data_IF_613800688076
#
_entry.id   IF_613800688076
#
_cell.length_a   1.000
_cell.length_b   1.000
_cell.length_c   1.000
_cell.angle_alpha   90.00
_cell.angle_beta   90.00
_cell.angle_gamma   90.00
#
_symmetry.space_group_name_H-M   'P 1'
#
loop_
_entity.id
_entity.type
_entity.pdbx_description
1 polymer ?
#
# COMPACT_ATOMS: atom_id res chain seq x y z
N UNK A 1 -17.34 -17.03 6.18
CA UNK A 1 -16.95 -17.50 4.68
C UNK A 1 -17.50 -18.67 4.27
N UNK A 2 -17.69 -19.78 5.13
CA UNK A 2 -17.57 -21.59 4.62
C UNK A 2 -19.65 -20.98 4.31
N UNK A 3 -20.35 -20.02 5.12
CA UNK A 3 -21.52 -20.31 4.56
C UNK A 3 -21.76 -19.26 3.57
N UNK A 4 -20.94 -18.44 2.87
CA UNK A 4 -20.87 -18.10 1.76
C UNK A 4 -20.91 -18.55 0.94
N UNK A 5 -20.31 -19.86 0.77
CA UNK A 5 -19.44 -20.49 -0.79
C UNK A 5 -20.97 -21.28 -1.43
N UNK A 6 -20.58 -21.35 -2.36
CA UNK A 6 -21.95 -21.70 -3.35
C UNK A 6 -23.09 -20.81 -3.36
N UNK A 7 -23.12 -19.72 -2.82
CA UNK A 7 -23.99 -18.56 -2.80
C UNK A 7 -23.68 -17.52 -3.99
N UNK A 8 -22.34 -17.16 -4.30
CA UNK A 8 -21.90 -16.14 -4.95
C UNK A 8 -20.79 -17.01 -6.50
N UNK A 9 -21.18 -16.12 -7.51
CA UNK A 9 -20.13 -17.01 -8.10
C UNK A 9 -18.48 -16.54 -7.91
N UNK A 10 -17.70 -17.15 -8.18
CA UNK A 10 -16.12 -17.09 -7.81
C UNK A 10 -15.58 -16.13 -8.28
N UNK A 11 -15.82 -14.79 -8.70
CA UNK A 11 -15.05 -13.65 -8.38
C UNK A 11 -16.04 -12.76 -7.51
N UNK A 12 -17.03 -12.56 -7.53
CA UNK A 12 -18.16 -11.77 -6.04
C UNK A 12 -17.44 -12.67 -4.82
N UNK A 13 -17.52 -13.94 -4.73
CA UNK A 13 -16.80 -14.61 -3.47
C UNK A 13 -15.87 -13.77 -3.20
N UNK A 14 -14.74 -13.80 -4.09
CA UNK A 14 -13.32 -13.36 -3.85
C UNK A 14 -13.69 -12.21 -3.28
N UNK A 15 -13.76 -11.15 -4.02
CA UNK A 15 -14.45 -9.98 -3.69
C UNK A 15 -15.07 -9.51 -2.67
N UNK A 16 -15.44 -9.97 -1.94
CA UNK A 16 -16.28 -10.57 -0.59
C UNK A 16 -15.65 -11.02 0.41
N UNK A 17 -14.88 -11.55 0.20
CA UNK A 17 -14.01 -12.39 0.77
C UNK A 17 -12.26 -11.26 1.13
N UNK A 18 -11.97 -10.50 0.13
CA UNK A 18 -11.00 -9.11 0.42
C UNK A 18 -11.97 -8.65 1.71
N UNK A 19 -13.12 -7.80 1.25
CA UNK A 19 -13.49 -6.94 2.40
C UNK A 19 -14.32 -7.50 3.54
N UNK A 20 -14.25 -8.56 3.77
CA UNK A 20 -14.85 -8.96 5.28
C UNK A 20 -13.75 -9.05 6.02
N UNK A 21 -12.25 -10.06 5.16
CA UNK A 21 -10.95 -10.38 5.58
C UNK A 21 -9.83 -9.02 5.70
N UNK A 22 -10.45 -7.83 4.96
CA UNK A 22 -9.51 -6.77 5.10
C UNK A 22 -10.25 -5.93 6.40
N UNK A 23 -11.34 -5.99 6.83
CA UNK A 23 -11.92 -5.04 7.86
C UNK A 23 -11.27 -6.16 9.24
N UNK A 24 -11.53 -7.30 8.95
CA UNK A 24 -10.46 -7.72 10.19
C UNK A 24 -9.63 -7.52 10.33
N UNK A 25 -8.56 -7.32 9.39
CA UNK A 25 -6.60 -7.39 9.36
C UNK A 25 -7.13 -5.89 9.68
N UNK A 26 -8.09 -4.65 9.70
CA UNK A 26 -7.83 -3.60 10.64
C UNK A 26 -8.13 -3.29 11.58
N UNK A 27 -9.35 -4.25 12.00
CA UNK A 27 -9.04 -4.61 13.45
C UNK A 27 -7.77 -5.17 14.51
N UNK A 28 -7.22 -6.13 13.56
CA UNK A 28 -5.83 -6.82 14.26
C UNK A 28 -5.20 -5.89 13.89
N UNK A 29 -4.48 -4.80 12.55
CA UNK A 29 -3.80 -3.63 13.16
C UNK A 29 -3.64 -3.03 14.30
N UNK A 30 -5.24 -2.51 14.54
CA UNK A 30 -5.25 -1.50 15.57
C UNK A 30 -4.93 -2.40 17.58
N UNK A 31 -5.18 -3.59 17.13
CA UNK A 31 -5.03 -3.93 18.59
C UNK A 31 -3.37 -4.36 18.65
N UNK A 32 -2.17 -4.87 17.52
CA UNK A 32 -1.15 -5.04 17.61
C UNK A 32 -0.84 -3.47 17.75
N UNK A 33 -0.56 -2.88 17.10
CA UNK A 33 -0.07 -0.99 17.62
C UNK A 33 -0.50 -0.40 18.52
N UNK A 34 -1.42 -0.51 19.65
CA UNK A 34 -1.96 -0.30 21.07
C UNK A 34 -0.77 -1.20 21.52
N UNK A 35 -0.85 -2.77 21.20
CA UNK A 35 -0.35 -3.66 22.80
C UNK A 35 1.03 -3.86 22.32
N UNK A 36 1.58 -3.97 21.08
CA UNK A 36 2.69 -4.09 20.69
C UNK A 36 3.65 -3.92 20.31
N UNK A 37 3.25 -2.57 19.51
CA UNK A 37 3.45 -1.97 18.33
C UNK A 37 4.00 -2.24 16.92
N UNK A 38 4.36 -1.24 16.17
CA UNK A 38 4.65 -0.84 14.67
C UNK A 38 5.23 -2.23 13.94
N UNK A 39 6.33 -2.86 15.00
CA UNK A 39 6.69 -4.23 14.49
C UNK A 39 6.37 -5.44 13.96
N UNK A 40 5.19 -5.22 14.81
CA UNK A 40 4.16 -6.36 14.65
C UNK A 40 3.15 -6.28 14.05
N UNK A 41 2.91 -5.49 12.78
CA UNK A 41 1.81 -5.51 11.88
C UNK A 41 2.44 -5.61 10.65
N UNK A 42 4.00 -6.01 10.70
CA UNK A 42 4.08 -6.84 9.39
C UNK A 42 3.53 -7.25 8.28
N UNK A 43 3.05 -8.60 8.82
CA UNK A 43 2.47 -9.82 8.28
C UNK A 43 0.94 -9.37 8.12
N UNK A 44 0.12 -8.22 8.75
CA UNK A 44 -1.21 -7.88 8.23
C UNK A 44 -0.89 -6.98 7.28
N UNK A 45 -0.35 -6.26 6.88
CA UNK A 45 0.27 -5.14 5.85
C UNK A 45 0.65 -6.07 4.57
N UNK A 46 0.98 -7.35 4.53
CA UNK A 46 1.86 -8.22 3.81
C UNK A 46 0.64 -8.89 3.05
N UNK A 47 -0.10 -9.76 4.15
CA UNK A 47 -1.14 -10.02 3.90
C UNK A 47 -2.80 -9.68 3.35
N UNK A 48 -2.49 -8.25 3.52
CA UNK A 48 -3.48 -7.27 3.12
C UNK A 48 -3.19 -6.85 1.52
N UNK A 49 -2.15 -6.45 1.47
CA UNK A 49 -1.22 -6.45 -0.18
C UNK A 49 -2.08 -7.73 -1.20
N UNK A 50 -1.85 -9.49 -0.74
CA UNK A 50 -2.01 -10.23 -1.16
C UNK A 50 -3.62 -10.22 -1.37
N UNK A 51 -3.91 -10.28 -0.03
CA UNK A 51 -5.46 -9.81 -0.59
C UNK A 51 -6.30 -9.13 -1.56
N UNK A 52 -5.30 -7.76 -1.97
CA UNK A 52 -5.99 -6.85 -2.89
C UNK A 52 -5.37 -6.90 -4.15
N UNK A 53 -3.98 -8.23 -4.19
CA UNK A 53 -3.92 -8.47 -5.83
C UNK A 53 -4.68 -9.35 -6.03
N UNK A 54 -4.69 -10.46 -5.31
CA UNK A 54 -5.86 -12.13 -5.33
C UNK A 54 -6.68 -12.12 -5.61
N UNK A 55 -7.79 -11.40 -4.42
CA UNK A 55 -8.77 -11.62 -4.11
C UNK A 55 -9.63 -10.78 -4.59
N UNK A 56 -8.98 -8.79 -4.52
CA UNK A 56 -9.69 -8.01 -5.45
C UNK A 56 -9.31 -7.40 -6.78
N UNK A 57 -8.17 -7.89 -7.03
CA UNK A 57 -7.92 -7.95 -7.98
C UNK A 57 -7.38 -6.38 -8.56
N UNK A 58 -6.85 -5.21 -7.78
CA UNK A 58 -6.29 -4.43 -8.01
C UNK A 58 -4.86 -3.69 -8.09
N UNK A 59 -3.78 -3.77 -7.85
CA UNK A 59 -2.85 -4.28 -7.77
C UNK A 59 -2.50 -4.41 -9.33
N UNK A 60 -1.20 -3.72 -9.22
CA UNK A 60 0.06 -3.91 -10.31
C UNK A 60 1.38 -4.23 -10.66
N UNK A 61 1.97 -4.59 -11.81
CA UNK A 61 3.54 -5.07 -11.45
C UNK A 61 4.14 -4.27 -10.81
N UNK A 62 4.15 -3.06 -10.91
CA UNK A 62 4.90 -2.39 -10.32
C UNK A 62 4.95 -1.76 -8.81
N UNK A 63 3.46 -1.63 -8.02
CA UNK A 63 3.16 -1.93 -6.85
C UNK A 63 3.43 -3.56 -5.81
N UNK A 64 3.19 -4.53 -6.86
CA UNK A 64 3.93 -6.13 -6.91
C UNK A 64 5.35 -6.05 -6.21
N UNK A 65 6.10 -5.28 -7.63
CA UNK A 65 7.70 -5.06 -7.32
C UNK A 65 7.72 -3.94 -6.37
N UNK A 66 7.22 -3.24 -5.97
CA UNK A 66 7.58 -2.30 -4.91
C UNK A 66 7.66 -3.14 -3.42
N UNK A 67 7.05 -3.46 -3.45
CA UNK A 67 6.31 -4.53 -2.20
C UNK A 67 7.03 -5.30 -2.09
N UNK A 68 7.37 -6.44 -2.65
CA UNK A 68 8.30 -7.78 -2.79
C UNK A 68 9.84 -7.45 -2.63
N UNK A 69 10.05 -6.10 -3.34
CA UNK A 69 11.71 -5.71 -3.33
C UNK A 69 11.73 -5.46 -1.68
N UNK A 70 10.91 -4.25 -1.14
CA UNK A 70 11.17 -4.05 -0.06
C UNK A 70 10.93 -4.71 0.98
N UNK A 71 10.25 -5.65 1.12
CA UNK A 71 10.36 -7.03 1.40
C UNK A 71 11.69 -7.85 1.61
N UNK A 72 12.04 -8.28 0.73
CA UNK A 72 13.40 -8.48 0.29
C UNK A 72 14.25 -7.68 0.87
N UNK A 73 14.57 -6.73 1.13
CA UNK A 73 15.73 -5.78 1.69
C UNK A 73 15.35 -5.26 2.99
N UNK A 74 14.46 -5.95 4.03
CA UNK A 74 14.91 -5.37 5.39
C UNK A 74 13.24 -4.86 5.88
N UNK A 75 12.58 -4.24 4.76
CA UNK A 75 11.12 -3.78 5.22
C UNK A 75 10.30 -4.62 6.29
N UNK A 76 9.74 -4.19 7.34
CA UNK A 76 9.15 -5.08 8.51
C UNK A 76 7.35 -6.04 7.63
N UNK A 77 7.18 -5.01 6.68
CA UNK A 77 5.84 -5.48 5.86
C UNK A 77 5.40 -4.11 4.82
N UNK A 78 5.05 -4.67 3.80
CA UNK A 78 4.66 -3.76 2.66
C UNK A 78 3.57 -3.74 2.14
N UNK A 79 2.67 -2.62 1.90
CA UNK A 79 1.08 -3.26 0.71
C UNK A 79 1.59 -2.03 -0.15
N UNK A 80 0.27 -2.16 -0.93
CA UNK A 80 -0.04 -0.66 -2.44
C UNK A 80 -1.42 -0.04 -1.00
N UNK A 81 -1.34 1.07 -1.62
CA UNK A 81 -2.36 2.44 -0.73
C UNK A 81 -3.06 3.46 -1.69
N UNK A 82 -4.40 3.39 -1.22
CA UNK A 82 -5.16 4.20 -2.26
C UNK A 82 -5.80 3.21 -2.77
N UNK A 83 -6.48 3.60 -3.77
CA UNK A 83 -7.66 2.87 -4.89
C UNK A 83 -7.12 1.72 -5.77
N UNK A 84 -5.82 1.55 -5.93
CA UNK A 84 -5.39 0.91 -6.51
C UNK A 84 -4.79 1.02 -8.27
N UNK A 85 -4.42 -0.12 -9.28
CA UNK A 85 -4.30 0.15 -10.58
C UNK A 85 -3.09 0.90 -11.13
N UNK A 86 -1.99 1.42 -10.01
CA UNK A 86 -1.26 2.05 -9.96
C UNK A 86 -1.14 3.26 -8.69
N UNK A 87 -0.09 4.21 -8.50
CA UNK A 87 -0.03 4.86 -7.29
C UNK A 87 1.16 4.48 -6.90
N UNK A 88 0.61 4.11 -5.38
CA UNK A 88 2.17 4.39 -4.07
C UNK A 88 1.37 3.20 -3.47
N UNK A 89 3.38 2.24 -3.17
CA UNK A 89 3.22 1.60 -1.69
C UNK A 89 3.43 2.56 -0.42
N UNK A 90 3.60 1.72 0.39
CA UNK A 90 4.02 1.68 1.63
C UNK A 90 4.93 0.31 2.37
N UNK A 91 5.88 1.16 2.44
CA UNK A 91 7.09 -0.43 3.47
C UNK A 91 7.32 0.08 4.75
N UNK A 92 6.64 -0.46 5.48
CA UNK A 92 7.16 -0.33 7.29
C UNK A 92 8.71 -0.68 7.20
N UNK A 93 9.80 0.44 7.65
CA UNK A 93 10.85 -0.17 6.95
C UNK A 93 12.22 0.32 8.76
N UNK A 94 12.61 -0.79 9.56
CA UNK A 94 13.35 0.22 10.31
C UNK A 94 14.45 0.62 9.85
N UNK A 95 14.50 1.98 10.80
CA UNK A 95 15.17 3.19 10.17
C UNK A 95 16.88 2.68 9.68
N UNK A 96 17.43 1.97 10.23
CA UNK A 96 18.66 1.90 9.46
C UNK A 96 18.63 0.74 8.39
N UNK A 97 17.49 0.51 7.82
CA UNK A 97 17.75 -0.44 6.33
C UNK A 97 16.68 0.60 5.28
N UNK A 98 16.33 2.00 5.48
CA UNK A 98 15.51 3.06 5.04
C UNK A 98 16.44 3.37 3.69
N UNK A 99 17.66 3.42 3.44
CA UNK A 99 18.45 3.70 2.32
C UNK A 99 18.53 2.39 1.51
N UNK A 100 18.72 1.24 2.11
CA UNK A 100 18.52 -0.39 1.48
C UNK A 100 17.86 -0.28 0.90
N UNK A 101 16.20 -0.24 1.22
CA UNK A 101 15.31 -0.52 0.84
C UNK A 101 14.85 0.33 -0.47
N UNK A 102 14.90 1.83 -0.30
CA UNK A 102 15.15 2.66 -1.24
C UNK A 102 16.37 2.24 -2.30
N UNK A 103 17.16 2.52 -2.08
CA UNK A 103 18.31 1.55 -3.36
C UNK A 103 17.73 0.58 -4.22
N UNK A 104 16.97 -0.18 -3.29
CA UNK A 104 16.62 -1.71 -3.80
C UNK A 104 16.03 -1.52 -5.05
N UNK A 105 14.50 -0.65 -4.57
CA UNK A 105 13.44 -0.63 -4.78
C UNK A 105 13.96 0.27 -6.79
N UNK A 106 14.92 1.17 -6.18
CA UNK A 106 14.90 2.18 -7.70
C UNK A 106 15.78 1.40 -8.80
N UNK A 107 16.67 0.05 -8.07
CA UNK A 107 17.42 -0.86 -8.96
C UNK A 107 16.65 -1.73 -9.83
N UNK A 108 15.20 -2.38 -8.53
CA UNK A 108 14.40 -3.59 -9.11
C UNK A 108 13.88 -2.35 -10.22
N UNK A 109 13.14 -0.96 -9.95
CA UNK A 109 12.21 -0.64 -11.24
C UNK A 109 13.03 -0.57 -12.61
N UNK A 110 14.06 -0.14 -12.40
CA UNK A 110 15.19 0.34 -13.41
C UNK A 110 15.25 -1.34 -14.53
N UNK A 111 15.71 -2.65 -13.40
CA UNK A 111 15.85 -3.65 -14.26
C UNK A 111 14.71 -4.30 -14.73
N UNK A 112 13.42 -3.89 -14.17
CA UNK A 112 12.00 -4.30 -14.78
C UNK A 112 11.70 -3.18 -15.92
N UNK A 113 12.65 -2.24 -16.24
CA UNK A 113 11.90 -1.12 -17.91
C UNK A 113 10.68 0.08 -17.42
N UNK A 114 10.64 -0.53 -15.86
CA UNK A 114 9.56 0.58 -15.19
C UNK A 114 10.44 2.04 -15.08
N UNK A 115 9.20 3.61 -15.13
CA UNK A 115 9.66 4.88 -14.68
C UNK A 115 10.01 4.68 -13.61
N UNK A 116 11.05 5.86 -13.30
CA UNK A 116 11.93 5.86 -11.54
C UNK A 116 10.81 6.38 -10.92
N UNK A 117 10.67 5.40 -9.56
CA UNK A 117 9.90 5.88 -8.80
C UNK A 117 10.37 7.25 -7.70
N UNK A 118 8.85 7.72 -7.70
CA UNK A 118 9.48 8.95 -5.86
C UNK A 118 9.52 8.01 -4.80
N UNK A 119 10.65 8.56 -4.13
CA UNK A 119 10.46 7.53 -2.54
C UNK A 119 10.69 8.45 -1.62
N UNK A 120 9.88 8.37 -0.40
CA UNK A 120 10.30 9.31 0.58
C UNK A 120 9.52 8.65 2.09
N UNK A 121 9.97 9.23 2.97
CA UNK A 121 9.81 9.15 4.25
C UNK A 121 8.57 9.99 4.49
N UNK A 122 7.67 9.60 5.11
CA UNK A 122 6.18 9.63 5.94
C UNK A 122 6.47 9.78 7.42
N UNK A 123 5.55 10.59 8.06
CA UNK A 123 5.58 10.88 9.85
C UNK A 123 4.06 10.98 9.66
N UNK A 124 3.44 10.66 10.70
CA UNK A 124 2.03 10.91 10.85
C UNK A 124 1.83 12.02 11.57
N UNK A 125 0.69 13.07 10.72
CA UNK A 125 0.33 14.63 11.24
C UNK A 125 -0.79 14.72 11.03
N UNK A 126 -0.82 15.44 11.94
CA UNK A 126 -2.18 16.33 12.03
C UNK A 126 -3.14 16.42 11.08
N UNK A 127 -4.63 16.34 11.31
CA UNK A 127 -5.14 16.76 9.95
C UNK A 127 -5.65 18.59 9.80
N UNK A 128 -5.75 18.97 8.78
CA UNK A 128 -6.48 20.30 8.75
C UNK A 128 -7.00 21.11 10.01
N UNK A 129 -6.37 22.26 10.04
CA UNK A 129 -6.84 22.81 11.45
C UNK A 129 -6.93 23.75 11.39
N UNK A 130 -7.62 25.14 11.63
CA UNK A 130 -7.67 26.50 11.54
C UNK A 130 -5.99 27.17 12.89
N UNK A 131 -4.67 27.49 11.76
CA UNK A 131 -3.41 28.06 12.23
C UNK A 131 -3.50 29.43 11.96
N UNK A 132 -3.44 30.75 12.54
CA UNK A 132 -3.14 31.39 12.26
C UNK A 132 -1.90 31.95 11.71
N UNK A 133 -0.96 31.07 11.31
CA UNK A 133 0.43 31.28 10.65
C UNK A 133 0.34 29.96 9.61
N UNK A 134 0.76 30.90 8.47
CA UNK A 134 1.54 30.14 7.30
C UNK A 134 2.84 29.27 7.80
N UNK A 135 2.28 28.09 7.59
CA UNK A 135 3.81 27.13 6.55
C UNK A 135 3.24 26.59 5.56
N UNK A 136 3.97 25.98 4.71
CA UNK A 136 4.35 25.13 3.79
C UNK A 136 4.02 23.65 3.87
N UNK A 137 2.80 23.13 3.36
CA UNK A 137 2.58 21.50 3.28
C UNK A 137 2.91 21.27 2.04
N UNK A 138 4.05 20.56 1.76
CA UNK A 138 3.85 19.91 0.02
C UNK A 138 3.10 19.01 -0.36
N UNK A 139 2.56 18.97 -1.38
CA UNK A 139 2.03 17.50 -1.84
C UNK A 139 2.71 17.23 -3.20
N UNK A 140 2.79 15.98 -3.08
CA UNK A 140 3.05 15.22 -4.38
C UNK A 140 2.20 14.79 -5.11
N UNK A 141 2.00 15.10 -6.71
CA UNK A 141 1.24 15.28 -7.99
C UNK A 141 1.94 14.30 -8.88
N UNK A 142 1.02 13.20 -9.76
CA UNK A 142 1.98 12.96 -10.65
C UNK A 142 2.32 14.15 -11.86
N UNK A 143 3.45 14.19 -12.32
CA UNK A 143 3.11 14.77 -14.04
C UNK A 143 2.51 13.91 -14.74
N UNK A 144 1.21 13.59 -15.04
CA UNK A 144 0.45 12.97 -16.15
C UNK A 144 0.29 13.67 -17.26
N UNK A 145 0.56 13.18 -18.45
CA UNK A 145 0.07 13.90 -19.59
C UNK A 145 -1.87 13.98 -19.58
N UNK A 146 -2.54 15.46 -19.74
CA UNK A 146 -3.67 15.41 -19.57
C UNK A 146 -4.74 14.74 -19.66
N UNK A 147 -5.04 14.07 -18.58
CA UNK A 147 -6.74 12.92 -19.36
C UNK A 147 -7.85 13.88 -19.10
N UNK A 148 -8.16 14.21 -20.47
CA UNK A 148 -9.60 14.78 -21.34
C UNK A 148 -10.62 13.40 -20.43
N UNK A 149 -11.54 14.04 -19.73
CA UNK A 149 -12.85 12.99 -19.74
C UNK A 149 -13.55 13.11 -20.92
N UNK A 150 -13.52 12.58 -22.06
CA UNK A 150 -14.93 12.67 -22.92
C UNK A 150 -16.34 11.98 -22.24
N UNK A 151 -17.24 12.95 -21.73
CA UNK A 151 -18.71 12.52 -21.84
C UNK A 151 -19.43 11.91 -23.04
N UNK A 152 -19.61 10.40 -23.50
CA UNK A 152 -20.21 9.81 -23.57
C UNK A 152 -21.00 9.15 -23.36
#
# INVERSE_FOLDING_TARGET
>A
MEEASGLLDSITFRRVRHIVTENDRVLQTVERLTTEGPAHIGRLLDASHASMRDDFEISCPELDLAVETSRAHGAIGARMTGGGFGGSAIALTPVGHEQEVRDAVVRAFAAAGFTTPDIFTVTPAAGPHDSPEVRASAAFRRAGPGVSWGHD
#
